data_IF_182762372935
#
_entry.id   IF_182762372935
#
_cell.length_a   1.000
_cell.length_b   1.000
_cell.length_c   1.000
_cell.angle_alpha   90.00
_cell.angle_beta   90.00
_cell.angle_gamma   90.00
#
_symmetry.space_group_name_H-M   'P 1'
#
loop_
_entity.id
_entity.type
_entity.pdbx_description
1 polymer ?
#
# COMPACT_ATOMS: atom_id res chain seq x y z
N UNK A 1 -1.87 10.27 11.81
CA UNK A 1 -3.01 10.06 13.24
C UNK A 1 -2.24 9.08 14.44
N UNK A 2 -1.56 7.76 14.00
CA UNK A 2 -0.75 6.90 14.43
C UNK A 2 0.12 7.24 15.21
N UNK A 3 1.29 8.50 15.08
CA UNK A 3 2.66 8.64 15.77
C UNK A 3 2.16 10.05 16.60
N UNK A 4 0.38 9.67 16.54
CA UNK A 4 0.09 11.50 17.67
C UNK A 4 -0.57 10.18 18.87
N UNK A 5 -1.06 9.29 18.29
CA UNK A 5 -2.41 8.94 18.94
C UNK A 5 -2.36 7.64 19.66
N UNK A 6 -1.91 7.30 21.44
CA UNK A 6 -1.78 6.11 21.92
C UNK A 6 -3.41 5.37 22.74
N UNK A 7 -4.26 6.14 22.36
CA UNK A 7 -5.59 6.04 22.77
C UNK A 7 -6.30 5.00 22.28
N UNK A 8 -6.97 3.92 22.16
CA UNK A 8 -7.94 3.12 21.41
C UNK A 8 -8.53 3.32 20.41
N UNK A 9 -9.66 4.57 20.99
CA UNK A 9 -10.34 5.28 19.89
C UNK A 9 -9.51 5.86 18.31
N UNK A 10 -8.51 6.54 18.62
CA UNK A 10 -7.36 7.44 17.54
C UNK A 10 -7.11 5.84 16.68
N UNK A 11 -6.75 4.81 17.31
CA UNK A 11 -5.97 3.84 16.33
C UNK A 11 -6.91 2.80 15.79
N UNK A 12 -8.61 3.16 16.23
CA UNK A 12 -9.61 2.23 15.47
C UNK A 12 -9.95 3.37 14.45
N UNK A 13 -10.05 4.73 14.63
CA UNK A 13 -10.50 5.90 13.27
C UNK A 13 -8.85 5.38 12.22
N UNK A 14 -7.79 5.39 12.59
CA UNK A 14 -6.64 5.32 12.02
C UNK A 14 -6.88 4.15 10.94
N UNK A 15 -6.90 2.85 11.68
CA UNK A 15 -7.59 1.45 11.63
C UNK A 15 -8.74 1.16 10.08
N UNK A 16 -9.76 1.88 10.80
CA UNK A 16 -10.69 1.98 9.97
C UNK A 16 -10.22 2.92 8.16
N UNK A 17 -9.96 4.50 8.37
CA UNK A 17 -9.76 5.03 7.34
C UNK A 17 -8.46 4.33 6.65
N UNK A 18 -7.99 3.98 6.94
CA UNK A 18 -6.91 2.63 6.22
C UNK A 18 -7.97 1.62 5.68
N UNK A 19 -8.25 0.93 6.06
CA UNK A 19 -8.96 -0.50 5.78
C UNK A 19 -9.98 0.37 4.47
N UNK A 20 -10.90 1.11 4.36
CA UNK A 20 -11.76 1.63 3.68
C UNK A 20 -10.48 2.15 2.55
N UNK A 21 -9.63 2.54 2.21
CA UNK A 21 -8.74 2.86 1.25
C UNK A 21 -8.13 1.66 0.77
N UNK A 22 -7.45 0.85 1.56
CA UNK A 22 -7.09 -0.59 1.03
C UNK A 22 -8.40 -1.57 0.61
N UNK A 23 -9.61 -1.39 0.91
CA UNK A 23 -10.68 -2.19 0.49
C UNK A 23 -10.73 -2.15 -1.14
N UNK A 24 -10.82 -0.80 -1.46
CA UNK A 24 -11.15 -0.03 -2.90
C UNK A 24 -9.81 -0.74 -3.75
N UNK A 25 -8.46 -0.59 -3.18
CA UNK A 25 -7.34 -0.13 -3.79
C UNK A 25 -6.75 -1.77 -4.57
N UNK A 26 -6.89 -2.68 -3.82
CA UNK A 26 -6.85 -4.25 -4.00
C UNK A 26 -7.62 -5.06 -5.50
N UNK A 27 -8.91 -4.66 -5.33
CA UNK A 27 -9.60 -5.02 -6.30
C UNK A 27 -9.51 -3.45 -7.79
N UNK A 28 -8.84 -2.86 -7.51
CA UNK A 28 -8.61 -1.71 -8.49
C UNK A 28 -7.25 -2.41 -9.24
N UNK A 29 -6.14 -2.36 -8.69
CA UNK A 29 -5.36 -2.79 -8.87
C UNK A 29 -4.77 -4.01 -9.80
N UNK A 30 -5.69 -4.62 -9.35
CA UNK A 30 -5.90 -6.55 -9.91
C UNK A 30 -6.74 -6.28 -10.99
N UNK A 31 -7.65 -5.70 -11.18
CA UNK A 31 -8.30 -5.22 -12.78
C UNK A 31 -7.21 -4.23 -13.73
N UNK A 32 -6.66 -3.20 -12.95
CA UNK A 32 -5.68 -2.66 -14.12
C UNK A 32 -4.71 -3.40 -14.51
N UNK A 33 -4.01 -4.80 -13.89
CA UNK A 33 -3.09 -5.88 -14.33
C UNK A 33 -3.91 -6.86 -15.41
N UNK A 34 -4.85 -7.34 -15.17
CA UNK A 34 -5.60 -8.01 -15.94
C UNK A 34 -6.48 -7.78 -17.06
N UNK A 35 -6.15 -6.02 -17.19
CA UNK A 35 -6.50 -5.11 -18.15
C UNK A 35 -5.18 -5.42 -19.14
N UNK A 36 -3.99 -5.18 -18.62
CA UNK A 36 -3.12 -5.44 -19.37
C UNK A 36 -2.21 -6.57 -19.94
N UNK A 37 -3.20 -8.04 -19.77
CA UNK A 37 -2.86 -9.29 -19.81
C UNK A 37 -3.99 -10.25 -21.48
N UNK A 38 -3.48 -10.74 -22.10
CA UNK A 38 -4.63 -11.52 -22.69
C UNK A 38 -5.77 -12.53 -21.69
N UNK A 39 -6.92 -12.36 -22.51
CA UNK A 39 -7.51 -13.43 -21.95
C UNK A 39 -7.29 -14.96 -21.43
N UNK A 40 -6.27 -15.55 -22.38
CA UNK A 40 -5.83 -16.56 -22.34
C UNK A 40 -4.55 -16.68 -20.96
N UNK A 41 -3.96 -15.45 -20.51
CA UNK A 41 -2.95 -15.35 -19.88
C UNK A 41 -4.03 -14.43 -18.18
N UNK A 42 -5.11 -14.63 -17.96
CA UNK A 42 -5.20 -13.38 -17.05
C UNK A 42 -5.36 -14.41 -15.57
N UNK A 43 -5.03 -15.57 -15.72
CA UNK A 43 -4.75 -16.83 -14.74
C UNK A 43 -3.04 -16.58 -14.23
N UNK A 44 -2.71 -16.71 -15.12
CA UNK A 44 -1.01 -16.17 -14.66
C UNK A 44 -1.10 -14.81 -14.28
N UNK A 45 -1.55 -13.82 -14.88
CA UNK A 45 -1.30 -12.31 -14.51
C UNK A 45 -1.62 -12.13 -12.47
N UNK A 46 -3.07 -13.00 -12.36
CA UNK A 46 -3.29 -13.03 -11.06
C UNK A 46 -2.44 -13.33 -10.44
N UNK A 47 -1.44 -14.57 -10.76
CA UNK A 47 -0.36 -15.32 -9.68
C UNK A 47 0.65 -14.75 -9.35
N UNK A 48 0.97 -14.10 -10.38
CA UNK A 48 2.15 -13.11 -10.43
C UNK A 48 1.80 -11.89 -9.54
N UNK A 49 0.50 -11.28 -9.86
CA UNK A 49 -0.25 -10.34 -8.68
C UNK A 49 0.29 -10.70 -7.45
N UNK A 50 -0.64 -11.98 -6.82
CA UNK A 50 -0.31 -12.10 -5.48
C UNK A 50 1.12 -12.37 -5.61
N UNK A 51 1.62 -13.00 -6.26
CA UNK A 51 2.91 -13.81 -6.02
C UNK A 51 3.80 -12.52 -5.63
N UNK A 52 3.46 -10.96 -6.34
CA UNK A 52 4.12 -9.54 -6.19
C UNK A 52 3.58 -9.04 -4.85
N UNK A 53 2.42 -9.00 -4.39
CA UNK A 53 1.82 -8.96 -3.34
C UNK A 53 1.99 -9.48 -1.80
N UNK A 54 2.91 -10.63 -2.05
CA UNK A 54 3.16 -11.36 -1.12
C UNK A 54 5.00 -11.14 -0.45
N UNK A 55 5.03 -10.56 -1.51
CA UNK A 55 6.74 -10.19 -1.73
C UNK A 55 6.49 -8.61 -0.95
N UNK A 56 5.73 -7.99 -1.14
CA UNK A 56 5.56 -6.71 -1.07
C UNK A 56 5.25 -6.68 0.61
N UNK A 57 4.00 -7.53 0.85
CA UNK A 57 4.34 -7.57 2.02
C UNK A 57 4.89 -7.93 3.38
N UNK A 58 5.49 -9.05 2.83
CA UNK A 58 6.51 -9.56 3.87
C UNK A 58 7.96 -8.81 3.70
N UNK A 59 7.99 -8.54 2.39
CA UNK A 59 9.74 -7.58 2.66
C UNK A 59 9.12 -6.01 2.66
N UNK A 60 7.97 -5.37 2.65
CA UNK A 60 7.41 -4.25 3.54
C UNK A 60 7.69 -4.08 4.81
N UNK A 61 6.92 -5.07 5.62
CA UNK A 61 6.92 -5.67 6.74
C UNK A 61 8.20 -6.20 7.44
N UNK A 62 9.40 -6.40 6.59
CA UNK A 62 10.78 -6.55 7.34
C UNK A 62 11.06 -5.08 7.19
N UNK A 63 11.17 -4.52 6.16
CA UNK A 63 12.00 -3.11 6.08
C UNK A 63 11.40 -2.65 6.73
N UNK A 64 10.08 -2.45 7.45
CA UNK A 64 9.48 -1.30 8.16
C UNK A 64 10.18 -1.92 9.98
N UNK A 65 10.26 -2.91 9.90
CA UNK A 65 10.36 -3.85 11.05
C UNK A 65 11.90 -3.19 11.36
N UNK A 66 12.75 -3.54 10.51
CA UNK A 66 14.30 -2.97 10.43
C UNK A 66 14.47 -1.67 11.40
N UNK A 67 13.59 -1.02 10.33
CA UNK A 67 12.95 0.96 10.73
C UNK A 67 12.83 0.80 11.80
N UNK A 68 11.64 0.68 12.49
CA UNK A 68 11.21 0.57 13.46
C UNK A 68 11.83 0.24 14.92
N UNK A 69 12.53 -0.60 14.50
CA UNK A 69 13.74 -1.34 15.99
C UNK A 69 15.03 -0.39 15.73
N UNK A 70 15.06 0.36 15.00
CA UNK A 70 16.43 1.92 14.79
C UNK A 70 15.73 3.06 15.31
N UNK A 71 15.05 2.92 14.98
CA UNK A 71 14.63 4.91 14.78
C UNK A 71 12.90 4.92 15.65
N UNK A 72 12.51 3.76 15.94
CA UNK A 72 11.53 3.62 16.63
C UNK A 72 10.14 4.03 15.91
N UNK A 73 8.80 3.62 16.45
CA UNK A 73 7.66 3.46 15.82
C UNK A 73 7.04 5.02 15.16
N UNK A 74 7.64 6.16 15.71
CA UNK A 74 6.89 7.50 15.59
C UNK A 74 7.31 7.86 14.12
N UNK A 75 9.20 7.46 13.79
CA UNK A 75 9.45 7.53 12.98
C UNK A 75 9.05 6.70 11.63
N UNK A 76 8.70 5.73 11.56
CA UNK A 76 7.96 4.67 10.93
C UNK A 76 7.13 5.29 10.74
N UNK A 77 5.94 5.86 11.35
CA UNK A 77 4.66 5.80 10.94
C UNK A 77 4.67 7.54 9.97
N UNK A 78 5.32 8.22 10.38
CA UNK A 78 5.67 9.56 9.19
C UNK A 78 6.19 9.01 8.39
N UNK A 79 7.08 8.06 8.25
CA UNK A 79 7.78 7.49 6.94
C UNK A 79 6.67 7.07 5.71
N UNK A 80 6.38 6.02 6.79
CA UNK A 80 4.54 6.00 5.99
C UNK A 80 3.97 7.19 5.48
N UNK A 81 3.77 7.43 6.01
CA UNK A 81 2.71 9.06 5.38
C UNK A 81 3.37 10.06 4.60
N UNK A 82 4.48 10.08 4.14
CA UNK A 82 5.41 10.52 3.33
C UNK A 82 5.48 9.55 2.23
N UNK A 83 5.43 8.32 2.38
CA UNK A 83 5.98 7.44 1.52
C UNK A 83 4.23 7.34 0.65
N UNK A 84 3.14 7.36 1.15
CA UNK A 84 2.01 7.88 0.87
C UNK A 84 1.37 8.96 0.24
N UNK A 85 2.01 9.63 0.29
CA UNK A 85 1.68 11.23 -0.28
C UNK A 85 2.84 10.97 -1.39
N UNK A 86 3.62 10.40 -1.80
CA UNK A 86 4.80 10.09 -2.65
C UNK A 86 4.24 9.23 -3.69
N UNK A 87 3.51 8.23 -3.15
CA UNK A 87 2.94 7.19 -3.94
C UNK A 87 1.26 7.79 -5.15
N UNK A 88 0.87 8.96 -4.11
CA UNK A 88 -0.20 9.81 -4.56
C UNK A 88 0.06 10.41 -6.10
N UNK A 89 1.33 10.85 -5.52
CA UNK A 89 2.01 12.38 -6.34
C UNK A 89 2.28 11.46 -7.55
N UNK A 90 2.98 10.20 -7.38
CA UNK A 90 3.40 9.09 -8.79
C UNK A 90 2.22 8.80 -9.62
N UNK A 91 1.13 8.42 -8.87
CA UNK A 91 0.30 8.06 -9.06
C UNK A 91 -0.65 9.24 -10.43
N UNK A 92 -0.71 10.06 -9.71
CA UNK A 92 -0.78 11.74 -10.81
C UNK A 92 -0.44 11.82 -11.53
N UNK A 93 1.11 11.70 -11.47
CA UNK A 93 1.93 12.01 -12.62
C UNK A 93 1.87 11.14 -13.39
N UNK A 94 1.86 9.84 -13.33
CA UNK A 94 1.23 8.72 -14.21
C UNK A 94 0.14 8.63 -14.81
N UNK A 95 -0.70 8.93 -14.27
CA UNK A 95 -2.49 9.31 -14.86
C UNK A 95 -2.32 10.73 -16.23
N UNK A 96 -1.50 11.81 -15.73
CA UNK A 96 -1.55 12.74 -16.27
C UNK A 96 -0.31 12.58 -17.36
N UNK A 97 0.53 11.73 -17.75
CA UNK A 97 1.33 11.21 -18.62
C UNK A 97 0.31 10.58 -19.42
N UNK A 98 -1.13 10.01 -19.18
CA UNK A 98 -1.30 9.27 -20.09
C UNK A 98 -2.26 9.95 -20.94
N UNK A 99 -2.91 10.81 -20.56
CA UNK A 99 -3.59 11.85 -21.15
C UNK A 99 -3.14 13.05 -22.73
#
# INVERSE_FOLDING_TARGET
LLPFTTQLSGLLLAASCYGVGYAGLLPVMNTIVLESVSEAQRGQGTAVFSAALDVAYGGGAFLWGIIASLFGFDMMFFGCGLFACGAMIAYRYFQLSQR
#
